data_IF_745067837549
#
_entry.id   IF_745067837549
#
_cell.length_a   1.000
_cell.length_b   1.000
_cell.length_c   1.000
_cell.angle_alpha   90.00
_cell.angle_beta   90.00
_cell.angle_gamma   90.00
#
_symmetry.space_group_name_H-M   'P 1'
#
loop_
_entity.id
_entity.type
_entity.pdbx_description
1 polymer ?
#
# COMPACT_ATOMS: atom_id res chain seq x y z
N UNK A 1 15.89 -7.23 13.42
CA UNK A 1 15.30 -6.75 12.40
C UNK A 1 14.59 -5.59 12.59
N UNK A 2 14.85 -4.53 11.25
CA UNK A 2 14.36 -3.35 10.88
C UNK A 2 12.95 -3.71 11.19
N UNK A 3 12.26 -2.38 11.98
CA UNK A 3 10.94 -2.38 12.43
C UNK A 3 10.57 -1.11 11.18
N UNK A 4 9.34 -1.56 10.37
CA UNK A 4 9.14 -0.25 9.40
C UNK A 4 7.53 0.07 9.76
N UNK A 5 6.51 -0.63 10.81
CA UNK A 5 5.17 -0.07 10.65
C UNK A 5 4.34 -0.75 9.54
N UNK A 6 3.99 0.26 8.80
CA UNK A 6 3.31 -0.36 7.74
C UNK A 6 3.99 0.29 6.40
N UNK A 7 4.23 -1.08 5.62
CA UNK A 7 5.14 -0.92 3.93
C UNK A 7 3.97 -1.16 3.34
N UNK A 8 3.95 -0.46 1.91
CA UNK A 8 3.93 -0.85 0.64
C UNK A 8 4.59 -0.90 -0.59
N UNK A 9 4.43 -1.62 -1.70
CA UNK A 9 5.18 -1.16 -2.83
C UNK A 9 4.51 -1.48 -4.17
N UNK A 10 5.70 -1.62 -5.02
CA UNK A 10 5.07 -1.21 -6.33
C UNK A 10 6.16 -2.07 -6.95
N UNK A 11 5.77 -3.46 -7.98
CA UNK A 11 6.88 -3.74 -9.19
C UNK A 11 6.30 -4.21 -10.44
N UNK A 12 7.02 -4.85 -11.57
CA UNK A 12 6.53 -5.51 -12.21
C UNK A 12 6.95 -7.04 -12.23
N UNK A 13 5.99 -7.91 -12.75
CA UNK A 13 6.12 -9.03 -13.22
C UNK A 13 5.73 -9.09 -14.63
N UNK A 14 6.18 -10.28 -15.36
CA UNK A 14 5.73 -10.95 -16.28
C UNK A 14 5.28 -9.44 -17.08
N UNK A 15 5.98 -8.30 -17.44
CA UNK A 15 5.47 -7.17 -17.79
C UNK A 15 3.92 -6.90 -17.33
N UNK A 16 3.25 -7.07 -15.96
CA UNK A 16 2.55 -6.69 -15.38
C UNK A 16 3.12 -6.02 -13.90
N UNK A 17 1.91 -4.82 -14.08
CA UNK A 17 2.57 -4.15 -12.57
C UNK A 17 1.91 -5.30 -11.16
N UNK A 18 2.87 -4.83 -10.28
CA UNK A 18 2.08 -5.56 -9.05
C UNK A 18 2.01 -4.67 -7.49
N UNK A 19 1.03 -4.53 -6.95
CA UNK A 19 1.48 -4.28 -5.11
C UNK A 19 1.62 -4.54 -4.58
N UNK A 20 2.23 -4.28 -2.80
CA UNK A 20 1.78 -5.12 -1.96
C UNK A 20 1.39 -3.82 -0.80
N UNK A 21 0.74 -4.55 -0.07
CA UNK A 21 0.87 -4.16 1.47
C UNK A 21 1.12 -4.83 2.73
N UNK A 22 2.01 -4.68 3.32
CA UNK A 22 2.04 -5.49 4.46
C UNK A 22 2.13 -4.19 5.79
N UNK A 23 1.16 -4.91 6.66
CA UNK A 23 1.14 -4.63 8.35
C UNK A 23 2.04 -5.11 9.05
N UNK A 24 3.28 -4.60 9.59
CA UNK A 24 3.90 -4.56 11.21
C UNK A 24 3.59 -3.76 12.19
N UNK A 25 2.76 -4.50 13.63
CA UNK A 25 2.25 -3.47 14.60
C UNK A 25 2.80 -4.61 15.62
N UNK A 26 3.34 -3.61 16.36
CA UNK A 26 3.26 -3.68 18.22
C UNK A 26 1.99 -3.64 18.74
N UNK A 27 1.72 -2.35 18.91
CA UNK A 27 0.72 -2.40 19.75
C UNK A 27 -1.14 -2.89 19.55
N UNK A 28 -0.77 -2.94 18.43
CA UNK A 28 -2.38 -3.30 17.52
C UNK A 28 -2.29 -4.58 16.73
N UNK A 29 -1.89 -6.03 17.29
CA UNK A 29 -1.74 -6.98 16.56
C UNK A 29 -3.15 -7.59 15.74
N UNK A 30 -3.94 -7.89 16.70
CA UNK A 30 -4.89 -8.41 16.34
C UNK A 30 -5.77 -7.52 15.71
N UNK A 31 -5.48 -7.65 13.79
CA UNK A 31 -6.04 -7.14 13.12
C UNK A 31 -6.73 -8.10 11.94
N UNK A 32 -7.44 -8.36 10.91
CA UNK A 32 -7.78 -8.92 9.78
C UNK A 32 -7.85 -8.11 8.68
N UNK A 33 -7.65 -8.62 7.63
CA UNK A 33 -7.53 -7.91 5.96
C UNK A 33 -8.86 -8.77 5.92
N UNK A 34 -10.18 -7.97 5.16
CA UNK A 34 -11.37 -8.29 4.68
C UNK A 34 -11.37 -8.30 3.58
N UNK A 35 -11.81 -8.74 2.45
CA UNK A 35 -12.12 -8.61 1.13
C UNK A 35 -14.04 -8.58 1.05
N UNK A 36 -14.30 -7.49 0.01
CA UNK A 36 -15.18 -7.10 0.33
C UNK A 36 -15.65 -6.07 -1.12
N UNK A 37 -15.59 -7.69 -1.90
CA UNK A 37 -15.67 -6.99 -3.92
C UNK A 37 -13.96 -6.99 -4.21
N UNK A 38 -14.34 -5.41 -4.75
CA UNK A 38 -12.97 -4.78 -5.42
C UNK A 38 -12.31 -3.94 -4.60
N UNK A 39 -12.67 -4.09 -3.20
CA UNK A 39 -11.61 -3.65 -1.99
C UNK A 39 -11.27 -4.49 -1.10
N UNK A 40 -10.28 -3.93 -0.01
CA UNK A 40 -9.66 -5.05 1.20
C UNK A 40 -9.68 -3.88 2.51
N UNK A 41 -10.12 -4.53 3.12
CA UNK A 41 -10.60 -3.83 4.72
C UNK A 41 -9.76 -4.09 5.64
N UNK A 42 -8.78 -3.37 6.59
CA UNK A 42 -7.56 -4.03 8.08
C UNK A 42 -9.09 -3.83 8.76
N UNK A 43 -8.99 -4.64 9.11
CA UNK A 43 -10.18 -4.50 10.68
C UNK A 43 -9.93 -4.96 11.91
N UNK A 44 -9.94 -3.58 12.83
CA UNK A 44 -9.63 -4.05 13.95
C UNK A 44 -9.91 -5.40 15.09
N UNK A 45 -9.73 -6.11 16.06
CA UNK A 45 -10.48 -6.95 16.56
C UNK A 45 -10.39 -6.47 18.03
N UNK A 46 -9.73 -5.80 18.39
CA UNK A 46 -9.56 -5.05 19.82
C UNK A 46 -10.25 -4.02 19.82
N UNK A 47 -10.66 -3.79 20.77
CA UNK A 47 -11.68 -2.31 21.56
C UNK A 47 -10.66 -1.44 21.08
N UNK A 48 -11.07 -0.23 20.63
CA UNK A 48 -9.97 0.96 20.92
C UNK A 48 -10.79 2.15 20.04
N UNK A 49 -10.40 3.28 20.64
CA UNK A 49 -10.64 4.57 20.41
C UNK A 49 -9.73 4.96 19.32
N UNK A 50 -8.78 4.54 18.79
CA UNK A 50 -7.44 4.85 17.80
C UNK A 50 -7.95 4.84 16.33
N UNK A 51 -8.43 5.83 15.65
CA UNK A 51 -9.23 5.83 14.46
C UNK A 51 -8.40 5.29 13.34
N UNK A 52 -7.49 5.17 13.30
CA UNK A 52 -6.04 4.87 12.33
C UNK A 52 -5.98 2.95 12.36
N UNK A 53 -6.68 2.24 13.29
CA UNK A 53 -6.33 0.84 13.29
C UNK A 53 -7.16 -0.19 12.36
N UNK A 54 -8.42 0.83 11.62
CA UNK A 54 -9.64 0.16 10.92
C UNK A 54 -9.88 1.03 9.33
N UNK A 55 -9.22 0.29 8.29
CA UNK A 55 -9.41 1.58 6.63
C UNK A 55 -9.28 0.83 5.40
N UNK A 56 -9.73 0.76 4.68
CA UNK A 56 -9.61 0.43 3.33
C UNK A 56 -8.38 0.37 2.90
N UNK A 57 -8.03 -0.69 2.82
CA UNK A 57 -6.45 -0.80 2.51
C UNK A 57 -5.96 -1.06 0.98
N UNK A 58 -6.94 -1.43 0.28
CA UNK A 58 -6.67 -1.88 -1.34
C UNK A 58 -8.24 -1.17 -2.15
N UNK A 59 -8.01 -0.38 -2.92
CA UNK A 59 -9.20 -0.31 -3.32
C UNK A 59 -8.75 -0.13 -5.21
N UNK A 60 -9.88 -1.55 -5.77
CA UNK A 60 -9.39 -1.68 -7.44
C UNK A 60 -10.46 -0.73 -8.12
N UNK A 61 -10.18 0.10 -9.30
CA UNK A 61 -10.80 0.58 -10.17
C UNK A 61 -10.62 0.04 -11.26
N UNK A 62 -11.35 0.30 -12.80
CA UNK A 62 -11.43 -0.51 -14.16
C UNK A 62 -9.85 -0.81 -14.31
N UNK A 63 -9.30 0.57 -14.38
CA UNK A 63 -7.33 0.68 -14.74
C UNK A 63 -6.79 0.88 -13.72
N UNK A 64 -7.03 1.19 -12.69
CA UNK A 64 -6.18 1.41 -11.38
C UNK A 64 -6.08 0.69 -9.91
N UNK A 65 -5.09 0.51 -9.21
CA UNK A 65 -5.37 -0.13 -7.68
C UNK A 65 -4.65 0.80 -6.94
N UNK A 66 -5.73 1.37 -6.61
CA UNK A 66 -4.77 2.15 -4.94
C UNK A 66 -4.73 0.87 -3.71
N UNK A 67 -3.20 1.47 -3.18
CA UNK A 67 -2.77 0.48 -2.10
C UNK A 67 -2.33 1.97 -0.94
N UNK A 68 -2.69 1.81 -0.06
CA UNK A 68 -2.03 2.72 1.30
C UNK A 68 -2.51 2.50 2.76
N UNK A 69 -1.94 3.06 3.95
CA UNK A 69 -1.96 2.71 5.11
C UNK A 69 -2.85 3.36 5.94
N UNK A 70 -4.23 3.38 5.18
CA UNK A 70 -5.17 4.41 5.79
C UNK A 70 -6.38 4.83 5.72
N UNK A 71 -7.66 5.64 5.75
CA UNK A 71 -8.77 5.77 5.18
C UNK A 71 -8.53 7.03 3.37
N UNK A 72 -7.30 7.52 3.67
CA UNK A 72 -7.37 7.97 2.15
C UNK A 72 -6.97 7.15 1.04
N UNK A 73 -7.13 5.74 0.76
CA UNK A 73 -7.29 4.79 0.29
C UNK A 73 -8.57 5.45 -0.81
N UNK A 74 -9.94 5.22 0.29
CA UNK A 74 -11.32 5.58 -0.76
C UNK A 74 -10.85 6.97 -1.38
N UNK A 75 -10.15 8.13 -0.58
CA UNK A 75 -10.30 9.49 -1.12
C UNK A 75 -9.28 9.65 -2.49
N UNK A 76 -8.01 9.15 -2.19
CA UNK A 76 -7.20 8.53 -3.67
C UNK A 76 -8.42 8.21 -4.88
N UNK A 77 -9.05 6.87 -4.57
CA UNK A 77 -9.68 5.96 -5.43
C UNK A 77 -11.07 6.85 -5.67
N UNK A 78 -11.52 7.64 -5.48
CA UNK A 78 -12.63 8.83 -5.46
C UNK A 78 -11.76 9.76 -6.37
N UNK A 79 -11.20 10.97 -6.05
CA UNK A 79 -10.05 11.23 -6.99
C UNK A 79 -9.34 11.37 -8.22
N UNK A 80 -9.48 9.48 -7.96
CA UNK A 80 -8.85 9.18 -9.79
C UNK A 80 -10.03 8.94 -10.42
N UNK A 81 -11.44 9.14 -10.49
CA UNK A 81 -12.39 8.97 -11.65
C UNK A 81 -12.19 10.30 -12.09
N UNK A 82 -11.82 11.67 -11.88
CA UNK A 82 -11.71 12.82 -12.30
C UNK A 82 -10.40 13.28 -12.57
N UNK A 83 -9.42 12.73 -11.80
CA UNK A 83 -7.96 13.52 -11.78
C UNK A 83 -6.72 12.62 -12.58
N UNK A 84 -5.75 12.90 -12.54
CA UNK A 84 -4.66 12.12 -12.93
C UNK A 84 -3.68 11.37 -11.57
N UNK A 85 -2.87 10.35 -11.53
CA UNK A 85 -3.09 9.44 -10.62
C UNK A 85 -1.75 10.36 -9.93
N UNK A 86 -1.14 11.20 -10.12
CA UNK A 86 0.18 12.11 -9.69
C UNK A 86 -1.17 13.14 -9.12
N UNK A 87 -2.27 13.93 -9.26
CA UNK A 87 -3.14 15.09 -8.37
C UNK A 87 -3.55 14.06 -7.69
N UNK A 88 -4.22 13.08 -7.69
CA UNK A 88 -5.10 12.17 -6.81
C UNK A 88 -3.97 12.14 -5.32
N UNK A 89 -2.89 11.55 -5.56
CA UNK A 89 -2.04 11.69 -4.36
C UNK A 89 -1.79 12.95 -3.94
N UNK A 90 -1.28 14.16 -4.62
CA UNK A 90 -1.30 14.98 -4.22
C UNK A 90 -2.19 16.02 -3.01
N UNK A 91 -3.13 15.76 -3.98
CA UNK A 91 -4.56 16.64 -3.22
C UNK A 91 -4.77 15.95 -1.83
N UNK A 92 -5.31 14.46 -2.10
CA UNK A 92 -5.58 13.94 -1.21
C UNK A 92 -4.40 13.33 0.16
N UNK A 93 -2.90 13.34 -0.14
CA UNK A 93 -2.18 13.09 0.85
C UNK A 93 -2.02 14.83 1.98
N UNK A 94 -1.57 15.92 1.21
CA UNK A 94 -1.82 17.37 1.56
C UNK A 94 -3.05 17.19 2.17
N UNK A 95 -3.92 17.05 1.70
CA UNK A 95 -5.35 17.31 2.63
C UNK A 95 -5.74 16.57 3.47
N UNK A 96 -5.23 15.55 3.92
CA UNK A 96 -5.51 14.74 4.88
C UNK A 96 -4.39 14.90 5.99
N UNK A 97 -3.16 15.10 5.32
CA UNK A 97 -1.75 14.88 6.25
C UNK A 97 -1.26 13.97 7.13
N UNK A 98 -0.38 14.10 7.96
CA UNK A 98 0.05 12.61 8.54
C UNK A 98 -0.89 12.38 9.60
N UNK A 99 -0.83 10.92 9.97
CA UNK A 99 -1.82 10.83 11.22
C UNK A 99 -1.81 11.09 12.58
N UNK A 100 -2.72 12.11 13.10
CA UNK A 100 -2.38 12.70 14.65
C UNK A 100 -2.68 11.91 15.43
N UNK A 101 -1.42 10.61 15.66
CA UNK A 101 -1.40 9.60 16.78
C UNK A 101 0.48 10.19 17.48
N UNK A 102 0.79 9.94 18.71
CA UNK A 102 1.68 9.97 19.18
C UNK A 102 2.83 9.87 18.62
N UNK A 103 2.97 9.34 17.59
CA UNK A 103 4.41 9.14 16.09
C UNK A 103 4.10 9.79 15.12
N UNK A 104 3.39 11.13 15.32
CA UNK A 104 2.81 11.72 13.56
C UNK A 104 2.69 11.03 12.43
N UNK A 105 2.22 9.26 12.49
CA UNK A 105 2.41 8.56 11.46
C UNK A 105 2.08 8.87 10.52
N UNK A 106 3.09 8.71 9.79
CA UNK A 106 2.86 9.66 7.69
C UNK A 106 1.91 8.66 7.11
N UNK A 107 1.16 9.57 6.47
CA UNK A 107 0.72 8.69 5.45
C UNK A 107 1.19 8.26 3.71
N UNK A 108 1.34 6.63 3.69
CA UNK A 108 1.59 6.07 2.42
C UNK A 108 0.66 5.64 1.74
N UNK A 109 0.93 5.89 -0.14
CA UNK A 109 0.07 5.42 -1.30
C UNK A 109 1.00 5.19 -2.00
N UNK A 110 0.14 3.99 -2.82
CA UNK A 110 0.99 4.04 -4.14
C UNK A 110 -0.52 3.85 -5.30
N UNK A 111 -0.50 3.87 -6.43
CA UNK A 111 -1.26 3.73 -7.46
C UNK A 111 -0.17 3.46 -8.61
N UNK A 112 -0.98 1.83 -8.70
CA UNK A 112 -0.64 1.31 -10.20
C UNK A 112 -1.95 1.04 -11.38
N UNK A 113 -1.17 1.28 -12.49
CA UNK A 113 -1.94 1.06 -13.70
C UNK A 113 -1.87 -0.17 -14.39
N UNK A 114 -3.42 -0.89 -15.09
CA UNK A 114 -3.11 -1.97 -15.82
C UNK A 114 -2.76 -1.74 -17.20
N UNK A 115 -1.56 -3.02 -17.91
CA UNK A 115 -0.48 -2.50 -18.68
C UNK A 115 0.23 -1.31 -18.57
N UNK A 116 0.57 -1.02 -17.84
CA UNK A 116 1.67 0.02 -17.53
C UNK A 116 2.84 -0.35 -16.54
N UNK A 117 3.83 0.25 -17.15
CA UNK A 117 5.30 0.41 -16.68
C UNK A 117 5.61 1.18 -15.82
N UNK A 118 4.93 1.48 -15.19
CA UNK A 118 5.00 2.91 -14.35
C UNK A 118 3.74 2.59 -13.05
N UNK A 119 4.65 2.92 -11.85
CA UNK A 119 3.90 3.35 -10.79
C UNK A 119 3.67 5.04 -9.98
N UNK A 120 2.94 4.99 -9.23
CA UNK A 120 3.12 6.57 -8.18
C UNK A 120 2.83 6.06 -6.84
N UNK A 121 4.23 6.63 -5.96
CA UNK A 121 4.55 6.71 -4.56
C UNK A 121 4.15 7.96 -4.26
N UNK A 122 3.05 7.94 -3.05
CA UNK A 122 3.06 8.95 -2.09
C UNK A 122 3.17 9.31 -0.60
N UNK A 123 3.68 9.88 0.08
CA UNK A 123 4.33 9.82 1.39
C UNK A 123 4.06 11.08 2.01
N UNK A 124 3.14 11.83 2.99
CA UNK A 124 2.97 12.67 4.03
C UNK A 124 3.37 12.45 5.37
N UNK A 125 4.53 13.26 5.57
CA UNK A 125 5.19 13.07 7.11
C UNK A 125 4.97 13.96 7.71
N UNK A 126 5.42 14.48 8.96
CA UNK A 126 5.34 15.57 9.62
C UNK A 126 5.66 16.87 8.61
N UNK A 127 7.13 16.09 8.65
CA UNK A 127 7.94 17.46 7.76
C UNK A 127 8.43 17.42 6.65
N UNK A 128 7.69 16.40 6.08
CA UNK A 128 8.38 15.75 4.72
C UNK A 128 6.99 15.47 3.79
N UNK A 129 6.69 15.62 2.70
CA UNK A 129 5.83 15.65 1.73
C UNK A 129 6.31 15.34 0.38
N UNK A 130 5.90 14.06 -0.42
CA UNK A 130 6.16 14.00 -1.65
C UNK A 130 5.71 12.93 -2.69
N UNK A 131 5.37 13.33 -4.01
CA UNK A 131 4.98 12.35 -4.47
C UNK A 131 5.58 11.82 -5.72
N UNK A 132 6.26 10.65 -6.52
CA UNK A 132 7.23 10.59 -7.04
C UNK A 132 6.68 8.99 -7.93
N UNK A 133 6.53 9.74 -9.11
CA UNK A 133 6.47 8.33 -10.56
C UNK A 133 7.85 7.68 -10.34
N UNK A 134 7.82 6.41 -10.40
CA UNK A 134 8.81 5.08 -10.44
C UNK A 134 8.75 4.46 -11.82
N UNK A 135 9.61 4.13 -12.32
CA UNK A 135 9.32 3.21 -13.61
C UNK A 135 9.49 1.68 -13.07
N UNK A 136 8.76 0.95 -13.24
CA UNK A 136 8.88 -0.57 -12.87
C UNK A 136 9.21 -1.11 -14.05
N UNK A 137 10.92 -2.20 -13.52
CA UNK A 137 11.36 -2.88 -14.24
C UNK A 137 11.12 -4.33 -13.60
N UNK A 138 11.96 -5.41 -14.37
CA UNK A 138 11.34 -6.94 -14.06
C UNK A 138 11.92 -6.86 -12.90
N UNK A 139 12.24 -7.91 -12.08
CA UNK A 139 13.00 -8.63 -10.53
C UNK A 139 13.38 -6.91 -9.98
N UNK A 140 12.96 -6.18 -9.91
CA UNK A 140 13.12 -4.62 -8.83
C UNK A 140 11.66 -4.45 -8.44
N UNK A 141 11.31 -4.43 -7.17
CA UNK A 141 10.40 -3.90 -5.99
C UNK A 141 10.71 -2.53 -5.55
N UNK A 142 9.59 -1.60 -6.11
CA UNK A 142 10.45 -0.48 -5.07
C UNK A 142 9.33 -0.37 -4.28
N UNK A 143 9.63 0.09 -2.66
CA UNK A 143 8.87 0.05 -2.05
C UNK A 143 8.94 1.14 -0.81
N UNK A 144 7.70 2.05 0.00
CA UNK A 144 8.00 2.91 1.32
C UNK A 144 7.45 2.40 2.31
N UNK A 145 7.42 3.11 3.52
CA UNK A 145 6.96 2.74 5.09
C UNK A 145 6.74 3.97 5.70
N UNK A 146 6.22 3.49 6.54
CA UNK A 146 5.70 4.72 7.56
C UNK A 146 6.77 4.57 8.70
N UNK A 147 7.89 3.69 8.94
CA UNK A 147 8.36 4.20 9.40
C UNK A 147 10.03 3.56 9.08
N UNK A 148 11.48 4.29 9.68
CA UNK A 148 12.94 4.10 9.09
C UNK A 148 13.38 3.69 7.96
N UNK A 149 12.44 4.19 6.95
CA UNK A 149 12.36 4.14 5.50
C UNK A 149 12.28 5.04 5.06
N UNK A 150 13.70 5.71 4.31
CA UNK A 150 13.76 7.39 4.23
C UNK A 150 13.89 7.54 2.51
N UNK A 151 12.43 7.97 2.19
CA UNK A 151 12.36 7.77 0.37
C UNK A 151 11.56 6.09 0.01
N UNK A 152 12.38 6.31 -0.96
CA UNK A 152 12.21 4.75 -1.63
C UNK A 152 13.46 4.08 -1.72
N UNK A 153 13.08 3.05 -1.18
CA UNK A 153 14.24 1.98 -0.86
C UNK A 153 13.78 0.14 -2.42
N UNK A 154 14.57 -0.31 -2.19
CA UNK A 154 13.96 -1.45 -3.68
C UNK A 154 14.29 -2.83 -2.49
N UNK A 155 13.75 -3.71 -3.37
CA UNK A 155 13.82 -5.72 -2.90
C UNK A 155 13.67 -6.43 -4.02
N UNK A 156 14.18 -7.38 -4.12
CA UNK A 156 13.18 -8.54 -5.15
C UNK A 156 12.29 -9.30 -4.60
N UNK A 157 11.11 -9.58 -5.20
CA UNK A 157 10.25 -10.68 -5.28
C UNK A 157 9.84 -11.39 -6.27
N UNK A 158 10.13 -12.78 -5.97
CA UNK A 158 9.58 -13.89 -7.10
C UNK A 158 8.21 -14.47 -6.60
N UNK A 159 7.16 -14.30 -7.10
CA UNK A 159 6.04 -14.79 -6.63
C UNK A 159 5.09 -15.66 -7.91
N UNK A 160 3.90 -16.23 -8.10
CA UNK A 160 3.69 -16.92 -8.79
C UNK A 160 2.43 -16.09 -8.96
N UNK A 161 1.27 -15.73 -8.41
CA UNK A 161 0.04 -15.60 -8.49
C UNK A 161 0.19 -14.50 -6.84
N UNK A 162 -1.60 -13.78 -6.79
CA UNK A 162 -1.38 -12.52 -6.03
C UNK A 162 -1.58 -12.47 -4.18
N UNK A 163 -1.69 -14.29 -4.31
CA UNK A 163 -1.60 -14.94 -2.89
C UNK A 163 -0.15 -15.75 -2.68
N UNK A 164 0.71 -15.67 -3.63
CA UNK A 164 2.57 -16.39 -3.58
C UNK A 164 2.93 -14.94 -2.87
N UNK A 165 2.26 -13.72 -3.80
CA UNK A 165 2.67 -12.42 -3.30
C UNK A 165 2.62 -12.29 -2.16
N UNK A 166 1.30 -12.24 -1.32
CA UNK A 166 1.25 -12.34 -0.32
C UNK A 166 1.87 -12.77 0.86
N UNK A 167 2.13 -14.08 0.82
CA UNK A 167 3.02 -14.94 1.46
C UNK A 167 4.22 -14.71 1.45
N UNK A 168 4.89 -13.64 0.96
CA UNK A 168 6.38 -13.90 0.65
C UNK A 168 6.40 -12.49 0.88
N UNK A 169 5.50 -11.20 1.14
CA UNK A 169 5.64 -10.23 1.54
C UNK A 169 5.41 -9.78 3.40
N UNK A 170 4.64 -11.28 3.36
CA UNK A 170 4.77 -11.38 4.63
C UNK A 170 6.22 -12.07 5.85
N UNK A 171 6.68 -12.59 5.00
CA UNK A 171 7.68 -12.84 5.29
C UNK A 171 8.84 -12.19 5.28
N UNK A 172 9.06 -11.46 4.25
CA UNK A 172 10.24 -10.48 4.77
C UNK A 172 11.21 -10.30 5.70
N UNK A 173 11.78 -10.05 5.91
CA UNK A 173 13.01 -9.58 7.38
C UNK A 173 12.94 -8.66 7.83
N UNK A 174 11.43 -7.59 8.02
CA UNK A 174 11.44 -6.63 8.82
C UNK A 174 10.57 -7.62 10.28
N UNK A 175 10.08 -6.58 11.35
CA UNK A 175 9.67 -6.87 12.29
C UNK A 175 8.39 -6.97 12.51
N UNK A 176 7.48 -7.71 13.75
CA UNK A 176 6.81 -7.82 13.88
C UNK A 176 5.33 -7.83 12.38
N UNK A 177 5.58 -8.89 11.79
CA UNK A 177 4.72 -9.09 10.81
C UNK A 177 3.04 -9.38 11.53
N UNK A 178 2.33 -8.79 10.87
CA UNK A 178 0.70 -9.38 11.02
C UNK A 178 0.17 -10.03 9.95
N UNK A 179 -0.18 -9.47 8.95
CA UNK A 179 -0.90 -9.60 7.92
C UNK A 179 -0.08 -9.10 6.47
N UNK A 180 -0.73 -9.30 5.15
CA UNK A 180 -0.23 -8.84 3.79
C UNK A 180 -0.93 -9.04 2.82
N UNK A 181 -1.15 -8.56 2.19
CA UNK A 181 -2.06 -8.24 0.59
C UNK A 181 -0.86 -8.45 -0.41
N UNK A 182 -1.47 -9.02 -1.57
CA UNK A 182 -1.10 -8.35 -2.99
C UNK A 182 -1.70 -8.49 -3.63
N UNK A 183 -1.19 -7.34 -5.19
CA UNK A 183 -2.64 -6.56 -5.64
C UNK A 183 -1.66 -7.39 -7.39
N UNK A 184 -2.12 -8.13 -7.63
CA UNK A 184 -1.20 -8.49 -9.48
C UNK A 184 -2.42 -8.44 -10.34
N UNK A 185 -2.14 -7.83 -11.60
CA UNK A 185 -2.87 -7.55 -12.51
C UNK A 185 -2.52 -8.99 -13.15
N UNK A 186 -4.18 -9.32 -13.50
CA UNK A 186 -4.52 -10.47 -14.38
C UNK A 186 -4.57 -10.27 -15.48
N UNK A 187 -4.66 -9.41 -16.27
CA UNK A 187 -4.88 -8.98 -18.04
C UNK A 187 -5.91 -8.70 -17.68
N UNK A 188 -6.99 -9.34 -16.71
CA UNK A 188 -8.17 -8.22 -17.19
C UNK A 188 -9.13 -7.31 -16.42
N UNK A 189 -8.72 -7.81 -14.83
CA UNK A 189 -8.66 -6.68 -13.55
C UNK A 189 -7.63 -7.19 -12.46
N UNK A 190 -7.69 -6.34 -11.78
CA UNK A 190 -6.60 -6.21 -10.62
C UNK A 190 -7.24 -7.73 -9.70
N UNK A 191 -6.08 -8.71 -9.07
CA UNK A 191 -6.46 -9.74 -8.63
C UNK A 191 -5.90 -9.82 -6.90
N UNK A 192 -6.52 -9.88 -6.18
CA UNK A 192 -6.38 -9.70 -4.38
C UNK A 192 -5.86 -11.03 -3.96
N UNK A 193 -4.75 -10.98 -2.78
CA UNK A 193 -4.26 -12.21 -2.32
C UNK A 193 -4.26 -11.51 -0.83
N UNK A 194 -4.73 -12.30 0.14
CA UNK A 194 -4.37 -11.53 1.45
C UNK A 194 -3.36 -12.70 2.25
N UNK A 195 -2.47 -12.63 3.19
CA UNK A 195 -1.98 -13.70 4.29
C UNK A 195 -2.04 -12.97 5.59
#
# INVERSE_FOLDING_TARGET
MRYVGRMLGVGLKDGKPFAFYRLNSRSFPDRKAVIKGDEVYIVNLTETENPYVSYPVVKILPDYAVVSNGSHTTFIAQALEWESPKKALIHVLDAMDYERDEYNTPRIAAIIQRDKDWAFLGFAGKDEFWVKRVTLEEGRTFFIATYNVYGIETLSLDFKDEKDLAEKVLRLEFAHPVLAIGVVDGGDKFRIGVK
#
